data_IF_631735895276
#
_entry.id   IF_631735895276
#
_cell.length_a   1.000
_cell.length_b   1.000
_cell.length_c   1.000
_cell.angle_alpha   90.00
_cell.angle_beta   90.00
_cell.angle_gamma   90.00
#
_symmetry.space_group_name_H-M   'P 1'
#
loop_
_entity.id
_entity.type
_entity.pdbx_description
1 polymer ?
#
# COMPACT_ATOMS: atom_id res chain seq x y z
N UNK A 1 -21.61 25.94 -40.36
CA UNK A 1 -20.71 24.29 -40.45
C UNK A 1 -20.65 23.79 -39.23
N UNK A 2 -21.28 23.10 -38.71
CA UNK A 2 -21.14 21.99 -37.87
C UNK A 2 -21.29 21.08 -38.33
N UNK A 3 -20.86 19.51 -37.87
CA UNK A 3 -21.50 18.41 -38.62
C UNK A 3 -20.38 17.27 -38.56
N UNK A 4 -20.44 16.40 -37.67
CA UNK A 4 -19.67 15.42 -38.00
C UNK A 4 -18.66 14.90 -37.25
N UNK A 5 -18.49 14.34 -36.12
CA UNK A 5 -18.07 13.31 -35.41
C UNK A 5 -17.82 13.16 -34.14
N UNK A 6 -19.50 12.53 -34.05
CA UNK A 6 -19.77 12.02 -33.08
C UNK A 6 -21.01 10.97 -33.54
N UNK A 7 -20.74 9.60 -34.33
CA UNK A 7 -21.56 8.86 -34.76
C UNK A 7 -20.67 7.31 -34.56
N UNK A 8 -20.19 6.60 -34.36
CA UNK A 8 -19.97 5.90 -34.33
C UNK A 8 -19.90 4.58 -33.19
N UNK A 9 -20.69 4.93 -32.08
CA UNK A 9 -20.31 3.72 -30.98
C UNK A 9 -21.85 3.35 -30.71
N UNK A 10 -22.70 3.63 -31.66
CA UNK A 10 -24.14 2.86 -30.69
C UNK A 10 -24.84 1.34 -32.03
N UNK A 11 -23.99 0.64 -32.11
CA UNK A 11 -25.21 -0.26 -32.73
C UNK A 11 -23.91 -1.98 -32.79
N UNK A 12 -23.91 -2.34 -31.38
CA UNK A 12 -23.92 -3.83 -32.04
C UNK A 12 -24.55 -4.54 -30.38
N UNK A 13 -25.70 -5.02 -29.94
CA UNK A 13 -26.00 -5.69 -29.12
C UNK A 13 -27.00 -6.86 -30.15
N UNK A 14 -26.94 -7.99 -29.98
CA UNK A 14 -27.42 -9.28 -29.67
C UNK A 14 -27.12 -10.74 -30.09
N UNK A 15 -26.15 -11.53 -29.32
CA UNK A 15 -26.77 -12.71 -29.74
C UNK A 15 -26.31 -13.54 -27.82
N UNK A 16 -27.00 -14.43 -27.47
CA UNK A 16 -27.55 -14.76 -26.01
C UNK A 16 -26.20 -15.81 -25.75
N UNK A 17 -25.85 -15.47 -24.10
CA UNK A 17 -25.35 -16.57 -23.62
C UNK A 17 -23.98 -16.57 -22.51
N UNK A 18 -24.26 -14.98 -22.15
CA UNK A 18 -23.12 -14.72 -21.11
C UNK A 18 -24.03 -14.36 -20.08
N UNK A 19 -24.00 -15.06 -18.75
CA UNK A 19 -24.51 -15.01 -17.42
C UNK A 19 -23.93 -13.82 -16.98
N UNK A 20 -24.00 -12.38 -16.73
CA UNK A 20 -23.71 -11.14 -16.12
C UNK A 20 -23.94 -11.65 -14.48
N UNK A 21 -22.92 -11.56 -14.00
CA UNK A 21 -22.97 -12.03 -12.61
C UNK A 21 -23.61 -10.62 -11.93
N UNK A 22 -24.27 -10.66 -10.95
CA UNK A 22 -25.02 -9.55 -10.82
C UNK A 22 -24.19 -8.48 -10.00
N UNK A 23 -23.91 -7.27 -10.22
CA UNK A 23 -23.77 -5.97 -9.45
C UNK A 23 -23.94 -6.37 -8.51
N UNK A 24 -23.03 -6.07 -7.07
CA UNK A 24 -23.21 -6.08 -5.94
C UNK A 24 -24.77 -4.54 -5.74
N UNK A 25 -25.36 -5.33 -5.12
CA UNK A 25 -26.64 -3.85 -4.58
C UNK A 25 -25.58 -2.94 -3.98
N UNK A 26 -25.91 -1.15 -4.36
CA UNK A 26 -25.36 -0.27 -3.93
C UNK A 26 -25.92 -0.08 -2.68
N UNK A 27 -25.47 -0.65 -2.02
CA UNK A 27 -25.03 -0.18 0.32
C UNK A 27 -25.08 0.92 0.16
N UNK A 28 -25.98 1.40 0.77
CA UNK A 28 -26.46 2.89 0.36
C UNK A 28 -26.13 3.19 2.09
N UNK A 29 -25.11 2.47 3.10
CA UNK A 29 -24.36 3.31 4.01
C UNK A 29 -23.49 3.79 4.05
N UNK A 30 -22.99 4.72 4.84
CA UNK A 30 -21.71 5.65 4.91
C UNK A 30 -21.03 4.78 5.66
N UNK A 31 -20.14 3.53 5.23
CA UNK A 31 -19.61 3.13 6.24
C UNK A 31 -18.32 3.92 7.07
N UNK A 32 -18.00 3.88 8.51
CA UNK A 32 -16.99 4.26 8.95
C UNK A 32 -15.67 4.52 8.00
N UNK A 33 -14.47 5.47 8.22
CA UNK A 33 -13.35 5.29 7.53
C UNK A 33 -13.05 4.01 8.29
N UNK A 34 -12.12 3.52 6.60
CA UNK A 34 -11.06 2.20 6.79
C UNK A 34 -10.58 2.06 7.88
N UNK A 35 -10.14 3.35 9.04
CA UNK A 35 -9.25 3.27 9.91
C UNK A 35 -9.55 3.98 11.13
N UNK A 36 -11.08 3.16 11.71
CA UNK A 36 -11.68 4.12 13.05
C UNK A 36 -11.18 3.35 13.80
N UNK A 37 -9.80 4.13 14.19
CA UNK A 37 -9.17 3.08 15.92
C UNK A 37 -10.58 3.69 17.03
N UNK A 38 -11.51 2.57 17.05
CA UNK A 38 -12.02 2.93 18.05
C UNK A 38 -11.00 2.57 19.61
N UNK A 39 -10.90 2.63 20.79
CA UNK A 39 -10.40 2.24 21.93
C UNK A 39 -9.84 1.66 22.24
N UNK A 40 -11.15 0.38 22.28
CA UNK A 40 -11.18 -0.64 22.63
C UNK A 40 -10.05 -1.85 21.38
N UNK A 41 -9.74 -1.19 19.76
CA UNK A 41 -9.49 -1.90 18.96
C UNK A 41 -7.59 -1.51 19.11
N UNK A 42 -6.97 -1.21 19.33
CA UNK A 42 -5.46 -0.62 19.34
C UNK A 42 -5.14 -2.35 19.78
N UNK A 43 -3.87 -2.93 18.87
CA UNK A 43 -3.59 -4.14 19.43
C UNK A 43 -2.12 -3.74 20.53
N UNK A 44 -1.37 -3.73 21.31
CA UNK A 44 -0.28 -3.78 21.99
C UNK A 44 -0.80 -2.58 23.00
N UNK A 45 -1.75 -2.33 23.86
CA UNK A 45 -2.03 -1.85 25.40
C UNK A 45 -0.98 -2.28 26.34
N UNK A 46 0.08 -3.38 26.11
CA UNK A 46 0.81 -4.04 26.94
C UNK A 46 1.89 -2.40 27.23
N UNK A 47 2.13 -1.41 26.43
CA UNK A 47 3.20 -0.37 26.93
C UNK A 47 2.78 1.11 26.12
N UNK A 48 1.68 1.37 26.13
CA UNK A 48 1.53 3.11 25.59
C UNK A 48 0.50 3.27 26.60
N UNK A 49 1.11 4.52 27.09
CA UNK A 49 0.20 5.30 28.19
C UNK A 49 -1.35 5.86 27.19
N UNK A 50 -2.53 5.82 28.13
CA UNK A 50 -3.43 6.16 27.87
C UNK A 50 -3.69 7.53 27.38
N UNK A 51 -2.48 8.44 27.34
CA UNK A 51 -2.38 9.64 27.13
C UNK A 51 -1.93 9.62 25.88
N UNK A 52 -1.16 8.84 24.87
CA UNK A 52 -0.66 8.54 23.89
C UNK A 52 -1.89 8.18 23.24
N UNK A 53 -2.40 6.96 23.63
CA UNK A 53 -3.88 6.94 22.59
C UNK A 53 -4.58 7.41 22.81
N UNK A 54 -5.27 8.61 23.76
CA UNK A 54 -6.03 9.51 23.45
C UNK A 54 -5.31 10.92 22.23
N UNK A 55 -4.45 10.74 22.09
CA UNK A 55 -3.38 12.28 20.87
C UNK A 55 -3.79 11.74 20.11
N UNK A 56 -2.85 10.39 19.83
CA UNK A 56 -3.46 9.36 18.71
C UNK A 56 -4.92 9.48 18.06
N UNK A 57 -5.68 9.31 18.64
CA UNK A 57 -7.28 9.61 18.59
C UNK A 57 -7.82 10.99 18.08
N UNK A 58 -7.19 12.02 18.81
CA UNK A 58 -7.48 13.24 18.62
C UNK A 58 -7.21 13.78 17.04
N UNK A 59 -5.33 13.52 17.04
CA UNK A 59 -4.87 13.56 15.95
C UNK A 59 -5.74 13.01 14.85
N UNK A 60 -6.11 11.51 14.40
CA UNK A 60 -6.41 10.58 13.61
C UNK A 60 -7.73 11.60 13.09
N UNK A 61 -8.71 11.49 14.35
CA UNK A 61 -9.95 12.09 13.77
C UNK A 61 -9.69 13.96 13.32
N UNK A 62 -8.67 14.60 13.51
CA UNK A 62 -8.74 15.96 12.68
C UNK A 62 -8.07 15.73 11.70
N UNK A 63 -7.08 14.86 10.98
CA UNK A 63 -6.86 13.98 9.87
C UNK A 63 -7.79 13.92 9.01
N UNK A 64 -8.74 12.90 9.94
CA UNK A 64 -10.21 12.12 8.89
C UNK A 64 -10.72 13.57 8.54
N UNK A 65 -11.18 14.38 9.12
CA UNK A 65 -12.31 15.99 9.26
C UNK A 65 -12.15 16.95 8.61
N UNK A 66 -10.36 16.94 8.32
CA UNK A 66 -10.06 18.26 7.56
C UNK A 66 -9.53 19.71 7.93
N UNK A 67 -11.01 19.53 8.63
CA UNK A 67 -11.54 21.03 9.54
C UNK A 67 -12.29 20.87 10.45
N UNK A 68 -12.35 20.90 12.05
CA UNK A 68 -12.98 20.90 13.49
C UNK A 68 -13.21 22.06 14.11
N UNK A 69 -13.46 21.69 15.33
CA UNK A 69 -13.73 22.41 16.87
C UNK A 69 -13.15 21.57 18.19
N UNK A 70 -12.90 22.28 19.05
CA UNK A 70 -12.75 21.35 20.08
C UNK A 70 -13.73 20.90 20.67
N UNK A 71 -15.31 21.47 20.69
CA UNK A 71 -16.86 20.91 21.24
C UNK A 71 -16.80 19.89 20.15
N UNK A 72 -16.33 19.88 18.84
CA UNK A 72 -16.93 18.68 18.26
C UNK A 72 -15.73 17.11 18.55
N UNK A 73 -14.54 17.61 18.62
CA UNK A 73 -13.99 16.70 18.76
C UNK A 73 -14.04 15.89 20.41
N UNK A 74 -14.71 16.92 21.59
CA UNK A 74 -15.11 16.16 22.52
C UNK A 74 -16.25 15.41 22.41
N UNK A 75 -17.07 15.72 21.82
CA UNK A 75 -18.24 15.30 21.28
C UNK A 75 -18.19 14.37 21.04
N UNK A 76 -17.55 13.99 19.61
CA UNK A 76 -17.21 12.28 19.03
C UNK A 76 -16.74 11.71 19.20
N UNK A 77 -15.27 11.68 20.05
CA UNK A 77 -14.41 10.95 20.66
C UNK A 77 -14.83 11.18 22.16
N UNK A 78 -16.22 11.17 22.72
CA UNK A 78 -16.85 11.19 24.14
C UNK A 78 -15.22 11.57 24.96
N UNK A 79 -15.06 12.94 25.12
CA UNK A 79 -13.72 13.02 25.93
C UNK A 79 -14.42 14.58 26.71
N UNK A 80 -13.48 14.56 28.20
CA UNK A 80 -13.92 15.59 28.70
C UNK A 80 -13.14 16.90 28.10
N UNK A 81 -14.00 17.59 27.80
CA UNK A 81 -13.50 19.34 27.38
C UNK A 81 -11.51 19.95 27.82
N UNK A 82 -11.59 18.93 29.25
CA UNK A 82 -9.90 20.07 29.37
C UNK A 82 -9.09 18.72 28.45
N UNK A 83 -9.50 17.79 28.84
CA UNK A 83 -8.95 16.50 28.03
C UNK A 83 -8.27 17.24 26.61
N UNK A 84 -9.60 17.58 25.97
CA UNK A 84 -9.17 17.57 24.37
C UNK A 84 -8.49 18.97 24.00
N UNK A 85 -8.75 20.25 25.18
CA UNK A 85 -7.70 21.17 25.30
C UNK A 85 -6.42 20.77 25.51
N UNK A 86 -6.09 20.13 26.67
CA UNK A 86 -4.99 19.64 26.72
C UNK A 86 -4.14 18.93 25.29
N UNK A 87 -4.57 17.99 24.99
CA UNK A 87 -4.22 17.46 23.59
C UNK A 87 -4.18 18.27 22.13
N UNK A 88 -5.38 18.68 22.04
CA UNK A 88 -4.90 20.19 21.03
C UNK A 88 -3.41 20.70 21.29
N UNK A 89 -3.26 21.26 22.56
CA UNK A 89 -2.32 22.36 22.88
C UNK A 89 -1.09 21.39 22.19
N UNK A 90 -0.79 20.25 23.02
CA UNK A 90 0.43 19.17 22.54
C UNK A 90 0.37 19.29 20.85
N UNK A 91 -0.72 18.72 19.86
CA UNK A 91 -0.70 18.76 19.00
C UNK A 91 -0.12 19.79 18.48
N UNK A 92 -0.83 21.04 19.03
CA UNK A 92 -0.41 22.36 18.11
C UNK A 92 1.62 22.72 18.66
N UNK A 93 1.93 22.28 19.48
CA UNK A 93 3.65 23.01 20.16
C UNK A 93 4.31 21.76 19.29
N UNK A 94 3.60 20.62 18.72
CA UNK A 94 4.47 19.51 17.87
C UNK A 94 4.72 19.87 16.53
N UNK A 95 3.62 21.06 16.06
CA UNK A 95 3.31 21.41 14.58
C UNK A 95 2.13 20.57 14.07
N UNK A 96 1.43 19.46 14.30
CA UNK A 96 0.86 18.61 13.96
C UNK A 96 -0.36 19.24 13.22
N UNK A 97 -0.83 20.27 13.91
CA UNK A 97 -2.00 20.74 13.69
C UNK A 97 -1.84 22.39 13.94
N UNK A 98 -3.17 23.07 12.83
CA UNK A 98 -3.09 24.26 12.76
C UNK A 98 -4.07 25.20 13.29
N UNK A 99 -4.29 26.05 14.22
CA UNK A 99 -5.27 27.21 14.41
C UNK A 99 -6.03 28.29 13.33
N UNK A 100 -6.90 28.26 13.34
CA UNK A 100 -7.53 29.61 12.59
C UNK A 100 -8.30 30.03 13.62
N UNK A 101 -8.45 31.20 13.16
CA UNK A 101 -9.78 32.12 13.74
C UNK A 101 -11.08 31.64 13.02
N UNK A 102 -11.67 31.49 13.29
CA UNK A 102 -13.26 30.61 12.90
C UNK A 102 -14.02 32.48 12.13
N UNK A 103 -15.06 32.24 10.99
CA UNK A 103 -15.89 33.15 10.18
C UNK A 103 -16.91 33.21 11.47
N UNK A 104 -17.21 34.40 11.98
CA UNK A 104 -18.12 35.34 12.67
C UNK A 104 -19.40 35.09 11.94
N UNK A 105 -19.81 34.19 11.34
CA UNK A 105 -20.90 33.77 10.65
C UNK A 105 -22.29 33.14 11.74
N UNK A 106 -22.40 33.92 12.98
CA UNK A 106 -23.41 33.82 13.25
C UNK A 106 -23.19 34.46 15.39
N UNK A 107 -24.57 34.52 15.96
CA UNK A 107 -24.18 34.85 17.11
C UNK A 107 -23.42 33.89 18.39
N UNK A 108 -22.67 34.33 18.64
CA UNK A 108 -21.46 33.89 19.30
C UNK A 108 -20.14 34.18 19.03
N UNK A 109 -19.44 33.93 19.74
CA UNK A 109 -17.70 34.07 20.14
C UNK A 109 -17.19 33.18 18.72
N UNK A 110 -16.49 33.96 17.96
CA UNK A 110 -15.75 32.89 16.69
C UNK A 110 -15.28 31.76 17.71
N UNK A 111 -15.14 30.70 16.98
CA UNK A 111 -14.73 29.19 17.49
C UNK A 111 -13.51 29.29 16.75
N UNK A 112 -12.49 29.08 17.33
CA UNK A 112 -11.18 28.47 16.95
C UNK A 112 -11.47 27.35 15.62
N UNK A 113 -11.00 27.17 14.86
CA UNK A 113 -10.96 25.90 13.41
C UNK A 113 -9.15 25.46 13.71
N UNK A 114 -9.80 23.76 13.74
CA UNK A 114 -8.23 23.33 13.85
C UNK A 114 -8.28 22.13 13.02
N UNK A 115 -7.64 22.35 12.05
CA UNK A 115 -6.91 21.46 11.05
C UNK A 115 -5.57 20.71 10.55
N UNK A 116 -5.19 19.69 10.14
CA UNK A 116 -4.43 19.03 10.14
C UNK A 116 -3.39 20.03 9.23
N UNK A 117 -2.09 19.61 9.83
CA UNK A 117 -0.51 19.97 9.26
C UNK A 117 -0.29 19.23 8.24
N UNK A 118 -0.19 18.81 6.91
CA UNK A 118 0.26 17.71 6.13
C UNK A 118 1.81 18.29 6.05
N UNK A 119 2.20 19.28 6.22
CA UNK A 119 3.68 20.11 5.77
C UNK A 119 4.27 20.27 6.93
N UNK A 120 4.10 19.78 8.02
CA UNK A 120 4.53 19.38 9.94
C UNK A 120 6.02 18.41 9.47
N UNK A 121 5.76 17.63 8.32
CA UNK A 121 7.09 16.67 7.76
C UNK A 121 6.86 15.76 6.84
N UNK A 122 7.53 14.87 6.56
CA UNK A 122 7.61 13.86 5.52
C UNK A 122 7.93 12.56 5.61
N UNK A 123 7.47 11.27 4.95
CA UNK A 123 7.65 10.06 4.88
C UNK A 123 8.45 9.84 3.90
N UNK A 124 9.49 8.88 3.79
CA UNK A 124 9.76 8.81 2.47
C UNK A 124 9.08 7.55 2.24
N UNK A 125 8.94 6.57 1.57
CA UNK A 125 8.09 5.39 1.25
C UNK A 125 9.59 4.50 -0.22
N UNK A 126 9.51 3.50 0.23
CA UNK A 126 10.31 2.76 -1.34
C UNK A 126 9.44 1.58 -1.62
N UNK A 127 9.09 0.97 -2.68
CA UNK A 127 8.74 -0.59 -2.92
C UNK A 127 9.94 -0.40 -4.29
N UNK A 128 10.25 -1.79 -3.36
CA UNK A 128 11.24 -2.08 -3.81
C UNK A 128 11.35 -3.69 -4.58
N UNK A 129 10.67 -3.31 -5.73
CA UNK A 129 10.09 -5.10 -6.51
C UNK A 129 11.40 -5.79 -6.90
N UNK A 130 11.21 -6.65 -7.82
CA UNK A 130 12.13 -7.48 -8.28
C UNK A 130 12.73 -7.03 -9.38
N UNK A 131 12.08 -5.97 -10.13
CA UNK A 131 12.91 -5.43 -11.56
C UNK A 131 12.81 -3.66 -11.30
N UNK A 132 12.09 -3.43 -10.24
CA UNK A 132 12.24 -1.76 -10.40
C UNK A 132 11.96 -1.39 -8.90
N UNK A 133 12.97 -0.08 -7.93
CA UNK A 133 12.88 0.02 -6.93
C UNK A 133 12.30 1.48 -7.27
N UNK A 134 10.80 1.84 -6.99
CA UNK A 134 10.11 3.25 -6.82
C UNK A 134 10.14 3.62 -5.42
N UNK A 135 10.83 4.76 -5.05
CA UNK A 135 10.94 5.65 -3.96
C UNK A 135 9.77 7.01 -3.70
N UNK A 136 9.33 7.05 -2.91
CA UNK A 136 8.57 8.75 -3.29
C UNK A 136 8.61 9.03 -2.11
N UNK A 137 8.60 10.66 -1.71
CA UNK A 137 8.69 11.71 -0.69
C UNK A 137 7.32 12.24 -0.88
N UNK A 138 6.71 12.35 0.28
CA UNK A 138 5.14 12.38 0.51
C UNK A 138 5.46 13.18 1.67
N UNK A 139 4.26 14.05 1.72
CA UNK A 139 3.69 15.23 3.09
C UNK A 139 2.82 13.95 4.43
N UNK A 140 2.86 14.51 5.49
CA UNK A 140 2.37 13.93 6.33
C UNK A 140 0.89 13.53 6.21
N UNK A 141 -0.06 14.42 4.95
CA UNK A 141 -1.28 14.07 4.50
C UNK A 141 -1.47 12.48 3.49
N UNK A 142 0.04 12.73 2.73
CA UNK A 142 0.46 11.34 1.97
C UNK A 142 0.21 11.96 0.68
N UNK A 143 0.24 13.20 0.45
CA UNK A 143 0.68 14.00 -0.99
C UNK A 143 2.14 13.79 -1.52
N UNK A 144 2.47 13.21 -2.92
CA UNK A 144 3.31 12.80 -3.37
C UNK A 144 4.16 13.92 -3.82
N UNK A 145 5.46 14.33 -3.03
CA UNK A 145 6.12 16.20 -3.52
C UNK A 145 7.75 15.48 -3.91
N UNK A 146 7.74 14.32 -4.32
CA UNK A 146 8.84 14.01 -5.11
C UNK A 146 8.83 12.19 -5.26
N UNK A 147 9.42 11.54 -6.34
CA UNK A 147 9.64 10.22 -6.87
C UNK A 147 11.20 10.06 -7.31
N UNK A 148 11.46 8.90 -7.45
CA UNK A 148 12.92 8.63 -7.81
C UNK A 148 12.23 6.69 -7.79
N UNK A 149 12.72 6.44 -9.59
CA UNK A 149 12.52 5.28 -10.10
C UNK A 149 13.71 4.95 -10.81
N UNK A 150 14.30 3.81 -10.00
CA UNK A 150 15.64 2.89 -10.79
C UNK A 150 15.06 1.66 -10.45
N UNK A 151 16.03 1.30 -11.88
CA UNK A 151 16.15 -0.71 -11.58
C UNK A 151 16.43 -1.11 -10.89
N UNK A 152 15.70 -2.02 -9.72
CA UNK A 152 16.06 -3.20 -8.79
C UNK A 152 17.55 -2.96 -8.24
N UNK A 153 18.31 -3.63 -9.69
CA UNK A 153 19.78 -3.83 -9.94
C UNK A 153 20.28 -3.49 -11.02
N UNK A 154 20.97 -1.95 -10.39
CA UNK A 154 21.79 -1.27 -11.52
C UNK A 154 23.00 -1.10 -11.22
N UNK A 155 23.65 -2.42 -11.72
CA UNK A 155 24.84 -2.74 -11.57
C UNK A 155 25.38 -2.93 -9.94
N UNK A 156 24.69 -2.96 -9.20
CA UNK A 156 24.94 -2.94 -7.53
C UNK A 156 23.92 -4.12 -7.21
N UNK A 157 23.64 -4.50 -5.82
CA UNK A 157 22.69 -5.10 -5.13
C UNK A 157 21.63 -4.12 -4.59
N UNK A 158 20.42 -4.96 -4.91
CA UNK A 158 19.00 -4.10 -4.20
C UNK A 158 19.10 -3.68 -3.30
N UNK A 159 19.75 -4.01 -1.95
CA UNK A 159 20.16 -3.40 -0.87
C UNK A 159 20.58 -1.79 -1.66
N UNK A 160 21.79 -1.54 -1.88
CA UNK A 160 22.60 -0.58 -2.49
C UNK A 160 21.85 0.47 -2.74
N UNK A 161 20.69 -0.22 -4.37
CA UNK A 161 19.61 0.68 -4.95
C UNK A 161 18.78 1.43 -4.10
N UNK A 162 18.20 0.37 -2.88
CA UNK A 162 17.19 0.79 -1.80
C UNK A 162 17.90 2.15 -0.87
N UNK A 163 19.25 1.99 -0.46
CA UNK A 163 19.79 3.15 -0.04
C UNK A 163 20.19 4.38 -0.83
N UNK A 164 20.48 4.43 -1.93
CA UNK A 164 20.35 5.26 -3.22
C UNK A 164 19.69 5.89 -3.04
N UNK A 165 17.95 5.44 -3.04
CA UNK A 165 16.46 5.76 -3.41
C UNK A 165 16.21 6.49 -2.12
N UNK A 166 16.82 5.72 -1.16
CA UNK A 166 16.46 6.74 0.23
C UNK A 166 17.57 8.21 0.82
N UNK A 167 18.43 8.07 0.41
CA UNK A 167 19.19 9.19 0.38
C UNK A 167 19.06 10.06 -0.54
N UNK A 168 18.89 9.89 -1.75
CA UNK A 168 17.78 10.90 -2.84
C UNK A 168 16.69 11.93 -2.43
N UNK A 169 15.96 10.78 -1.88
CA UNK A 169 14.62 11.34 -1.19
C UNK A 169 15.30 11.93 0.00
N UNK A 170 15.60 11.53 0.98
CA UNK A 170 16.23 12.43 2.20
C UNK A 170 16.66 13.77 1.87
N UNK A 171 17.52 13.80 1.11
CA UNK A 171 18.42 15.29 0.52
C UNK A 171 17.19 16.34 -0.42
N UNK A 172 16.22 15.60 -1.17
CA UNK A 172 15.42 16.21 -1.33
C UNK A 172 14.48 17.11 -0.16
N UNK A 173 13.87 16.42 0.34
CA UNK A 173 13.14 16.46 2.23
C UNK A 173 14.49 17.65 2.22
N UNK A 174 15.15 17.49 2.78
CA UNK A 174 16.50 18.53 3.29
C UNK A 174 15.84 19.66 3.02
N UNK A 175 16.53 19.92 1.24
CA UNK A 175 16.06 20.97 0.60
C UNK A 175 15.01 22.07 0.82
N UNK A 176 13.70 21.06 0.61
CA UNK A 176 12.47 21.04 1.08
C UNK A 176 12.32 22.25 2.52
N UNK A 177 13.17 21.75 3.37
CA UNK A 177 13.29 22.05 4.57
C UNK A 177 12.22 21.21 5.59
N UNK A 178 11.81 19.97 5.15
CA UNK A 178 10.81 19.26 5.56
C UNK A 178 11.79 17.89 6.60
N UNK A 179 11.12 17.83 7.94
CA UNK A 179 12.13 16.65 8.35
C UNK A 179 11.67 15.23 8.07
N UNK A 180 12.31 14.51 7.66
CA UNK A 180 11.70 13.34 7.23
C UNK A 180 11.19 12.69 8.69
N UNK A 181 10.12 12.24 8.83
CA UNK A 181 9.51 11.44 9.88
C UNK A 181 9.62 10.51 10.53
N UNK A 182 9.76 9.63 9.19
CA UNK A 182 9.46 7.88 9.13
C UNK A 182 10.05 7.76 7.89
N UNK A 183 10.48 5.92 7.27
CA UNK A 183 10.55 5.46 6.33
C UNK A 183 9.67 4.56 6.16
N UNK A 184 9.14 4.07 5.02
CA UNK A 184 8.55 2.85 4.98
C UNK A 184 9.15 2.01 3.76
N UNK A 185 9.29 0.92 3.76
CA UNK A 185 9.81 -0.20 2.80
C UNK A 185 9.24 -1.20 2.82
N UNK A 186 8.64 -1.57 0.88
CA UNK A 186 8.22 -2.54 0.56
C UNK A 186 8.87 -3.14 -0.15
N UNK A 187 9.06 -5.16 0.61
CA UNK A 187 10.02 -5.73 -0.12
C UNK A 187 9.47 -6.95 -0.35
N UNK A 188 9.36 -7.68 -1.83
CA UNK A 188 9.24 -8.73 -2.30
C UNK A 188 9.88 -9.76 -1.64
N UNK A 189 9.89 -9.92 0.02
CA UNK A 189 10.42 -10.85 0.41
C UNK A 189 9.51 -11.04 2.44
N UNK A 190 9.67 -12.12 2.77
CA UNK A 190 8.66 -12.62 4.70
C UNK A 190 10.32 -11.95 4.97
N UNK A 191 9.64 -11.30 5.89
CA UNK A 191 11.10 -10.42 7.20
C UNK A 191 10.29 -11.28 8.13
N UNK A 192 11.35 -11.83 9.01
CA UNK A 192 11.15 -12.26 10.27
C UNK A 192 11.09 -11.56 11.18
N UNK A 193 9.96 -10.86 11.87
CA UNK A 193 10.20 -9.87 13.11
C UNK A 193 10.96 -10.21 14.52
N UNK A 194 11.34 -11.51 14.85
CA UNK A 194 12.25 -11.86 15.70
C UNK A 194 13.75 -11.39 15.22
N UNK A 195 14.28 -11.96 13.71
CA UNK A 195 15.96 -11.69 13.65
C UNK A 195 15.81 -11.09 12.58
N UNK A 196 15.05 -10.02 12.40
CA UNK A 196 15.03 -9.03 11.39
C UNK A 196 15.89 -9.66 10.19
N UNK A 197 15.81 -10.81 9.61
CA UNK A 197 16.59 -11.39 8.37
C UNK A 197 15.31 -11.57 7.32
N UNK A 198 15.83 -11.00 6.08
CA UNK A 198 14.89 -11.72 4.70
C UNK A 198 15.26 -13.21 5.03
N UNK A 199 13.59 -13.85 5.06
CA UNK A 199 13.69 -15.22 5.13
C UNK A 199 13.84 -16.09 3.26
N UNK A 200 13.02 -15.02 2.32
CA UNK A 200 13.71 -15.30 1.11
C UNK A 200 12.86 -14.25 0.43
N UNK A 201 12.73 -14.35 -1.16
CA UNK A 201 12.44 -13.05 -2.10
C UNK A 201 13.06 -13.45 -3.33
N UNK A 202 11.43 -13.86 -4.48
CA UNK A 202 11.97 -13.84 -5.61
C UNK A 202 12.76 -12.97 -6.10
N UNK A 203 13.62 -12.88 -6.62
CA UNK A 203 14.65 -11.82 -7.43
C UNK A 203 14.97 -10.54 -6.60
N UNK A 204 15.49 -11.22 -5.29
CA UNK A 204 16.03 -10.03 -4.52
C UNK A 204 17.43 -11.34 -3.72
N UNK A 205 18.64 -10.96 -3.70
CA UNK A 205 19.82 -11.96 -3.47
C UNK A 205 19.42 -11.81 -1.68
N UNK A 206 18.70 -12.21 -0.77
CA UNK A 206 18.46 -11.47 0.18
C UNK A 206 18.30 -12.54 1.05
N UNK A 207 18.26 -13.96 0.81
CA UNK A 207 17.94 -15.16 1.48
C UNK A 207 19.20 -15.02 2.89
N UNK A 208 18.72 -14.96 3.98
CA UNK A 208 19.06 -14.74 5.54
C UNK A 208 19.96 -13.62 5.40
N UNK A 209 19.84 -12.78 4.64
CA UNK A 209 20.23 -11.34 4.76
C UNK A 209 19.63 -10.30 5.82
N UNK A 210 20.19 -10.31 6.15
CA UNK A 210 19.77 -9.23 8.05
C UNK A 210 19.54 -7.93 7.78
N UNK A 211 18.39 -7.65 6.75
CA UNK A 211 17.70 -6.34 6.41
C UNK A 211 17.72 -5.03 7.40
N UNK A 212 16.99 -5.36 8.49
CA UNK A 212 16.68 -4.70 9.66
C UNK A 212 17.95 -3.81 10.35
N UNK A 213 18.89 -5.58 10.57
CA UNK A 213 20.23 -4.70 11.50
C UNK A 213 21.22 -4.09 10.51
N UNK A 214 21.10 -3.97 8.92
CA UNK A 214 21.37 -3.24 7.95
C UNK A 214 20.76 -1.76 7.81
N UNK A 215 19.53 -1.80 7.98
CA UNK A 215 18.92 -0.26 7.82
C UNK A 215 19.12 0.41 9.33
N UNK A 216 19.02 -0.02 10.71
CA UNK A 216 19.49 0.52 11.73
C UNK A 216 20.63 1.00 11.86
N UNK A 217 21.85 0.40 11.16
CA UNK A 217 23.49 1.23 10.86
C UNK A 217 22.89 2.15 10.04
N UNK A 218 22.66 2.28 9.28
CA UNK A 218 22.04 2.99 7.94
C UNK A 218 21.84 4.79 7.85
N UNK A 219 20.10 4.03 8.71
CA UNK A 219 19.13 5.19 8.60
C UNK A 219 19.12 5.05 10.44
N UNK A 220 18.92 6.91 10.65
CA UNK A 220 18.79 7.68 11.71
C UNK A 220 17.25 8.16 12.10
N UNK A 221 16.46 7.70 11.17
CA UNK A 221 15.20 7.79 11.27
C UNK A 221 14.03 6.45 12.17
N UNK A 222 13.03 6.65 12.44
CA UNK A 222 12.05 5.46 12.53
C UNK A 222 11.71 5.18 10.84
N UNK A 223 11.81 3.59 10.65
CA UNK A 223 11.61 3.16 9.80
C UNK A 223 11.08 1.53 9.84
N UNK A 224 9.53 1.05 8.99
CA UNK A 224 9.63 0.11 9.11
C UNK A 224 9.89 -0.69 7.73
N UNK A 225 9.40 -1.80 7.56
CA UNK A 225 10.37 -3.07 6.72
C UNK A 225 8.53 -4.11 6.49
N UNK A 226 8.27 -3.98 5.50
CA UNK A 226 6.38 -5.05 5.25
C UNK A 226 6.74 -5.39 3.62
N UNK A 227 6.18 -6.58 3.66
CA UNK A 227 6.12 -7.38 2.75
C UNK A 227 5.09 -6.39 1.46
N UNK A 228 5.63 -6.06 -0.21
CA UNK A 228 4.93 -5.06 -0.73
C UNK A 228 3.57 -5.29 -1.16
N UNK A 229 3.17 -6.61 -1.13
CA UNK A 229 1.35 -6.95 -1.23
C UNK A 229 0.50 -6.66 -0.75
N UNK A 230 1.40 -6.76 1.13
CA UNK A 230 0.74 -6.29 2.14
C UNK A 230 0.81 -4.96 1.94
N UNK A 231 1.40 -3.72 2.03
CA UNK A 231 1.51 -2.74 1.70
C UNK A 231 0.39 -2.61 0.86
N UNK A 232 0.34 -2.79 -0.31
CA UNK A 232 -0.31 -3.13 -1.60
C UNK A 232 -1.76 -2.89 -0.72
N UNK A 233 -2.46 -4.29 -0.30
CA UNK A 233 -3.38 -4.00 0.24
C UNK A 233 -3.68 -3.09 1.16
N UNK A 234 -3.02 -2.27 2.15
CA UNK A 234 -3.37 -1.05 2.79
C UNK A 234 -3.20 0.33 2.39
N UNK A 235 -2.59 0.52 1.12
CA UNK A 235 -2.67 1.19 -0.08
C UNK A 235 -3.95 1.14 -0.37
N UNK A 236 -4.65 -0.25 -0.73
CA UNK A 236 -6.32 -0.51 -1.02
C UNK A 236 -6.95 0.22 0.12
N UNK A 237 -6.62 -0.15 1.11
CA UNK A 237 -7.63 0.15 2.11
C UNK A 237 -7.52 1.42 2.49
N UNK A 238 -6.43 2.35 2.63
CA UNK A 238 -6.74 3.46 2.93
C UNK A 238 -7.16 4.63 1.44
N UNK A 239 -6.56 5.01 0.45
CA UNK A 239 -7.57 5.33 -0.66
C UNK A 239 -7.97 4.80 -2.12
N UNK A 240 -7.64 3.53 -2.19
CA UNK A 240 -8.35 2.48 -3.30
C UNK A 240 -9.45 2.09 -3.02
N UNK A 241 -9.68 1.13 -3.77
CA UNK A 241 -11.45 0.81 -3.79
C UNK A 241 -11.29 0.06 -2.47
N UNK A 242 -10.70 -0.30 -1.38
CA UNK A 242 -10.98 -1.37 -0.45
C UNK A 242 -11.48 -0.27 1.14
N UNK A 243 -11.53 1.27 1.14
CA UNK A 243 -11.53 2.10 1.95
C UNK A 243 -12.71 1.50 2.92
N UNK A 244 -13.85 0.96 2.37
CA UNK A 244 -15.18 0.75 3.15
C UNK A 244 -15.02 -0.45 3.08
N UNK A 245 -14.52 -1.46 2.95
CA UNK A 245 -13.98 -2.98 3.31
C UNK A 245 -13.09 -3.04 4.64
N UNK A 246 -13.72 -3.93 5.62
CA UNK A 246 -12.87 -4.14 6.53
C UNK A 246 -12.83 -5.92 6.44
N UNK A 247 -13.24 -6.31 5.65
CA UNK A 247 -12.46 -7.46 4.94
C UNK A 247 -12.69 -7.69 3.49
N UNK A 248 -11.46 -8.07 2.96
CA UNK A 248 -10.88 -8.50 1.90
C UNK A 248 -9.76 -8.78 1.56
N UNK A 249 -9.31 -9.21 -0.23
CA UNK A 249 -7.71 -10.04 -0.14
C UNK A 249 -7.78 -9.08 -1.34
N UNK A 250 -6.55 -9.10 -1.44
CA UNK A 250 -5.71 -8.37 -2.06
C UNK A 250 -5.02 -9.26 -2.69
N UNK A 251 -4.81 -9.86 -4.25
CA UNK A 251 -4.15 -10.87 -4.96
C UNK A 251 -2.93 -10.05 -5.98
N UNK A 252 -2.22 -10.10 -5.93
CA UNK A 252 -0.64 -9.65 -6.16
C UNK A 252 -0.44 -10.31 -7.51
N UNK A 253 -0.33 -10.42 -8.78
CA UNK A 253 -0.13 -11.41 -9.74
C UNK A 253 0.69 -10.22 -10.50
N UNK A 254 2.26 -10.85 -10.95
CA UNK A 254 3.04 -10.09 -11.85
C UNK A 254 4.22 -11.29 -12.14
N UNK A 255 5.81 -10.66 -11.78
CA UNK A 255 7.15 -11.87 -11.46
C UNK A 255 6.45 -12.99 -10.87
N UNK A 256 5.80 -12.62 -9.50
CA UNK A 256 5.45 -13.58 -8.63
C UNK A 256 3.69 -13.12 -8.48
N UNK A 257 3.33 -14.06 -7.62
CA UNK A 257 2.16 -14.44 -6.79
C UNK A 257 2.08 -14.04 -5.48
N UNK A 258 1.55 -13.13 -4.85
CA UNK A 258 1.44 -13.04 -3.49
C UNK A 258 -0.10 -12.38 -3.27
N UNK A 259 -0.69 -12.64 -1.89
CA UNK A 259 -1.78 -12.40 -1.41
C UNK A 259 -1.42 -11.51 -0.27
N UNK A 260 -2.61 -10.80 0.27
CA UNK A 260 -2.34 -10.02 1.33
C UNK A 260 -4.06 -10.06 1.84
N UNK A 261 -4.26 -10.73 2.82
CA UNK A 261 -5.73 -10.77 3.56
C UNK A 261 -5.85 -9.51 4.46
N UNK A 262 -6.73 -9.01 4.81
CA UNK A 262 -7.71 -7.99 5.39
C UNK A 262 -8.86 -8.79 6.22
N UNK A 263 -8.99 -8.66 7.60
CA UNK A 263 -9.94 -9.10 8.44
C UNK A 263 -10.02 -8.28 9.38
N UNK A 264 -11.59 -7.51 9.36
CA UNK A 264 -11.72 -7.16 10.88
C UNK A 264 -10.66 -5.62 10.25
N UNK A 265 -10.36 -5.53 9.45
CA UNK A 265 -9.83 -4.09 9.03
C UNK A 265 -7.88 -4.06 9.31
N UNK A 266 -7.45 -5.59 9.62
CA UNK A 266 -6.28 -5.52 9.74
C UNK A 266 -5.39 -6.72 9.12
N UNK A 267 -4.19 -6.87 8.89
CA UNK A 267 -3.92 -7.60 8.08
C UNK A 267 -3.26 -8.98 8.77
N UNK A 268 -4.01 -9.83 8.01
CA UNK A 268 -3.30 -10.89 8.37
C UNK A 268 -2.08 -11.62 8.45
N UNK A 269 -1.67 -11.59 9.19
CA UNK A 269 0.21 -11.81 9.24
C UNK A 269 0.50 -13.52 9.33
N UNK A 270 -0.07 -14.18 10.03
CA UNK A 270 0.16 -15.49 10.48
C UNK A 270 1.52 -15.58 11.43
N UNK A 271 2.33 -16.67 11.78
CA UNK A 271 3.06 -16.68 12.91
C UNK A 271 4.02 -15.85 12.51
N UNK A 272 4.70 -16.34 11.49
CA UNK A 272 5.84 -16.29 10.41
C UNK A 272 5.84 -14.96 9.69
N UNK A 273 4.93 -14.42 9.78
CA UNK A 273 5.04 -12.91 8.99
C UNK A 273 4.47 -14.01 7.45
N UNK A 274 4.20 -15.10 7.07
CA UNK A 274 4.31 -15.63 5.74
C UNK A 274 2.76 -16.06 5.41
N UNK A 275 1.76 -15.14 6.01
CA UNK A 275 0.18 -15.92 5.45
C UNK A 275 0.23 -14.58 4.49
N UNK A 276 -0.42 -15.40 3.44
CA UNK A 276 -0.75 -15.11 1.48
C UNK A 276 0.68 -15.52 0.83
N UNK A 277 1.54 -16.10 0.94
CA UNK A 277 2.37 -16.68 -0.02
C UNK A 277 1.62 -17.58 -0.68
N UNK A 278 0.45 -17.29 -1.44
CA UNK A 278 -0.22 -18.09 -2.15
C UNK A 278 0.20 -18.52 -3.11
N UNK A 279 1.21 -18.30 -3.62
CA UNK A 279 2.41 -18.41 -4.78
C UNK A 279 2.96 -19.70 -5.09
N UNK A 280 3.27 -19.99 -3.70
CA UNK A 280 3.63 -21.60 -3.05
C UNK A 280 2.41 -22.56 -3.33
N UNK A 281 1.45 -22.64 -3.94
CA UNK A 281 0.16 -23.22 -3.74
C UNK A 281 0.48 -24.58 -4.81
N UNK A 282 0.27 -25.49 -4.19
CA UNK A 282 0.56 -26.72 -5.60
C UNK A 282 -0.49 -26.95 -5.77
N UNK A 283 -0.73 -26.78 -7.23
CA UNK A 283 -2.01 -27.06 -8.02
C UNK A 283 -2.16 -28.31 -8.89
N UNK A 284 -1.22 -29.17 -8.98
CA UNK A 284 -1.10 -30.65 -9.60
C UNK A 284 -0.39 -31.55 -9.05
N UNK A 285 -0.63 -32.69 -9.35
CA UNK A 285 0.49 -33.56 -8.49
C UNK A 285 1.83 -33.69 -9.11
N UNK A 286 2.00 -33.68 -10.53
CA UNK A 286 3.29 -33.14 -10.90
C UNK A 286 3.91 -32.79 -9.88
N UNK A 287 3.79 -31.42 -9.51
CA UNK A 287 3.85 -30.44 -8.86
C UNK A 287 4.65 -30.71 -7.15
N UNK A 288 3.90 -32.03 -7.04
CA UNK A 288 4.76 -32.98 -5.94
C UNK A 288 6.36 -32.99 -5.98
N UNK A 289 6.29 -33.78 -7.16
CA UNK A 289 7.61 -34.26 -7.10
C UNK A 289 9.16 -33.50 -7.27
N UNK A 290 8.25 -31.63 -7.75
CA UNK A 290 9.45 -30.85 -7.78
C UNK A 290 9.32 -29.74 -7.31
N UNK A 291 8.97 -29.72 -5.89
CA UNK A 291 8.46 -28.68 -4.87
C UNK A 291 9.70 -27.35 -5.20
N UNK A 292 9.18 -25.71 -5.67
CA UNK A 292 10.28 -25.07 -5.94
C UNK A 292 11.33 -25.06 -6.86
N UNK A 293 11.28 -25.81 -7.99
CA UNK A 293 11.69 -26.08 -9.16
C UNK A 293 11.97 -24.88 -9.44
N UNK A 294 12.91 -23.98 -10.11
CA UNK A 294 13.00 -22.90 -10.72
C UNK A 294 13.47 -21.53 -9.59
N UNK A 295 12.77 -21.94 -8.46
CA UNK A 295 12.66 -21.05 -7.40
C UNK A 295 11.24 -20.01 -7.45
N UNK A 296 11.03 -20.66 -8.04
CA UNK A 296 9.03 -20.00 -8.29
C UNK A 296 7.88 -21.77 -7.07
N UNK A 297 7.16 -21.04 -6.37
CA UNK A 297 5.84 -21.79 -6.03
C UNK A 297 5.28 -22.87 -7.42
N UNK A 298 4.11 -23.54 -7.10
CA UNK A 298 3.57 -24.35 -7.83
C UNK A 298 2.41 -23.23 -9.03
N UNK A 299 1.53 -22.04 -7.73
CA UNK A 299 0.98 -21.06 -8.42
C UNK A 299 1.70 -20.00 -9.31
N UNK A 300 2.70 -19.57 -9.40
CA UNK A 300 3.30 -19.14 -9.65
C UNK A 300 4.23 -19.25 -11.12
N UNK A 301 4.43 -20.72 -11.21
CA UNK A 301 4.58 -21.44 -12.72
C UNK A 301 3.70 -21.39 -13.53
N UNK A 302 2.55 -20.87 -13.18
CA UNK A 302 1.37 -21.37 -14.46
C UNK A 302 0.67 -20.34 -14.14
N UNK A 303 0.87 -19.07 -13.86
CA UNK A 303 -0.56 -17.80 -12.96
C UNK A 303 0.57 -16.66 -13.45
N UNK A 304 1.67 -17.07 -13.00
CA UNK A 304 2.57 -15.36 -13.56
C UNK A 304 2.28 -15.05 -14.80
N UNK A 305 3.12 -13.49 -15.31
CA UNK A 305 3.41 -12.74 -16.15
C UNK A 305 4.26 -13.87 -16.95
N UNK A 306 5.46 -14.12 -16.89
CA UNK A 306 6.48 -14.66 -17.04
C UNK A 306 5.97 -16.67 -17.46
N UNK A 307 5.61 -16.93 -16.58
CA UNK A 307 4.82 -18.35 -16.71
C UNK A 307 3.53 -18.22 -18.09
N UNK A 308 2.80 -17.42 -18.33
CA UNK A 308 1.50 -17.28 -19.08
C UNK A 308 2.17 -17.10 -20.47
N UNK A 309 3.33 -15.69 -20.52
CA UNK A 309 3.89 -15.61 -21.49
C UNK A 309 4.94 -17.03 -22.33
N UNK A 310 5.74 -17.28 -21.70
CA UNK A 310 6.21 -18.94 -21.75
C UNK A 310 5.38 -19.71 -22.21
N UNK A 311 4.18 -20.32 -21.55
CA UNK A 311 3.37 -21.04 -21.99
C UNK A 311 2.75 -20.55 -23.52
N UNK A 312 2.45 -19.68 -23.65
CA UNK A 312 1.96 -19.07 -25.13
C UNK A 312 3.00 -19.06 -25.90
N UNK A 313 4.41 -18.99 -25.68
CA UNK A 313 5.30 -19.47 -26.64
C UNK A 313 5.64 -20.98 -26.92
N UNK A 314 5.16 -21.73 -25.94
CA UNK A 314 5.51 -23.18 -26.23
C UNK A 314 4.49 -23.36 -26.95
N UNK A 315 2.68 -23.06 -26.84
CA UNK A 315 2.20 -23.17 -27.97
C UNK A 315 2.05 -22.78 -29.08
N UNK A 316 2.82 -22.18 -29.75
CA UNK A 316 2.74 -21.04 -30.83
C UNK A 316 3.85 -21.73 -31.63
N UNK A 317 4.94 -22.32 -30.91
CA UNK A 317 5.64 -23.59 -31.66
C UNK A 317 5.45 -24.93 -32.01
N UNK A 318 4.34 -25.78 -31.16
CA UNK A 318 3.45 -26.38 -31.53
C UNK A 318 2.83 -26.51 -32.31
N UNK A 319 2.16 -25.64 -32.37
CA UNK A 319 0.81 -24.85 -33.64
C UNK A 319 0.72 -23.39 -33.56
N UNK A 320 1.50 -22.72 -35.13
CA UNK A 320 1.50 -21.55 -34.65
C UNK A 320 0.39 -20.98 -36.23
N UNK A 321 -0.64 -22.44 -36.22
CA UNK A 321 -1.35 -21.60 -37.23
C UNK A 321 -2.66 -21.28 -36.40
N UNK A 322 -3.24 -19.57 -36.50
CA UNK A 322 -4.23 -18.78 -36.25
C UNK A 322 -4.29 -18.35 -34.74
N UNK A 323 -3.07 -17.95 -34.83
CA UNK A 323 -2.39 -16.88 -33.79
C UNK A 323 -2.01 -15.55 -34.30
N UNK A 324 -2.57 -14.27 -33.97
CA UNK A 324 -1.92 -13.01 -34.08
C UNK A 324 -0.58 -12.70 -33.47
N UNK A 325 -0.12 -13.49 -32.55
CA UNK A 325 0.98 -13.81 -32.09
C UNK A 325 2.34 -14.45 -33.08
N UNK A 326 3.31 -14.06 -32.90
CA UNK A 326 4.60 -14.81 -33.25
C UNK A 326 5.32 -15.34 -31.81
N UNK A 327 6.17 -16.43 -32.09
CA UNK A 327 6.65 -17.19 -30.90
C UNK A 327 7.49 -16.25 -30.40
N UNK A 328 8.83 -15.33 -30.90
CA UNK A 328 9.86 -14.80 -30.74
C UNK A 328 9.00 -13.41 -30.26
N UNK A 329 7.55 -13.14 -30.52
CA UNK A 329 7.05 -11.48 -29.72
C UNK A 329 6.33 -11.52 -28.84
N UNK A 330 6.50 -13.02 -27.96
CA UNK A 330 5.60 -13.41 -27.17
C UNK A 330 5.92 -12.62 -25.58
N UNK A 331 5.08 -11.59 -24.98
CA UNK A 331 5.26 -11.08 -23.71
C UNK A 331 3.80 -11.47 -22.58
N UNK A 332 3.82 -11.41 -21.68
CA UNK A 332 2.53 -11.52 -20.72
C UNK A 332 1.45 -10.14 -21.18
N UNK A 333 1.90 -8.61 -21.50
CA UNK A 333 1.00 -8.37 -22.32
C UNK A 333 0.34 -8.37 -23.75
N UNK A 334 0.93 -8.54 -24.79
CA UNK A 334 0.73 -9.21 -25.64
C UNK A 334 -0.23 -10.60 -25.64
N UNK A 335 0.10 -11.31 -25.03
CA UNK A 335 -0.71 -12.33 -24.80
C UNK A 335 -2.41 -11.89 -23.74
N UNK A 336 -1.67 -10.69 -23.43
CA UNK A 336 -3.25 -10.47 -22.54
C UNK A 336 -4.11 -9.66 -23.69
N UNK A 337 -3.38 -8.90 -24.08
CA UNK A 337 -3.96 -8.17 -25.67
C UNK A 337 -4.65 -8.74 -27.07
N UNK A 338 -4.53 -10.17 -26.72
CA UNK A 338 -4.83 -11.33 -27.92
C UNK A 338 -5.76 -12.01 -27.31
N UNK A 339 -6.50 -11.91 -26.12
CA UNK A 339 -7.17 -12.86 -25.25
C UNK A 339 -8.73 -12.02 -25.30
#
# INVERSE_FOLDING_TARGET
MVGRRRALLAKASTSPGHRRFPLAPRISAPYPPFVSFRKERMPGLRHRSMVEVNEFLVLDFIRERGDTTRPEIARELAMSAASVSRLVHRLRESGLIQESEGSAGGAGRPRSRISFNPGAGAVVAVDLGGTRCHGALADLGGSILAEDVRPTREGSSAYATLRRCIDRLRAESAERGLPVAAIAIGVPAIVDAQTGRALGGPNVDWQGFDLLGRLAKDVDVPFTVENDVDLAALAQAWRGEARHLRDFVTLSIGTGIGAAAVVDGRLVKGHHNAAGEVGYMVLTREQLAEPGAGGLGGFERVATGPAIARRAATLLRASPDGSVLAPDSVSPQAVFEAA
#
